data_IF_700994447683
#
_entry.id   IF_700994447683
#
_cell.length_a   1.000
_cell.length_b   1.000
_cell.length_c   1.000
_cell.angle_alpha   90.00
_cell.angle_beta   90.00
_cell.angle_gamma   90.00
#
_symmetry.space_group_name_H-M   'P 1'
#
loop_
_entity.id
_entity.type
_entity.pdbx_description
1 polymer ?
#
# COMPACT_ATOMS: atom_id res chain seq x y z
N UNK A 1 3.51 68.11 -8.05
CA UNK A 1 2.83 66.66 -8.90
C UNK A 1 3.82 65.81 -9.66
N UNK A 2 3.64 64.91 -9.16
CA UNK A 2 4.74 63.85 -9.94
C UNK A 2 3.81 63.26 -11.21
N UNK A 3 3.63 63.56 -12.30
CA UNK A 3 2.80 62.97 -13.48
C UNK A 3 1.95 61.60 -13.01
N UNK A 4 1.35 61.11 -13.43
CA UNK A 4 0.77 59.73 -13.79
C UNK A 4 2.27 58.81 -14.82
N UNK A 5 2.58 59.53 -15.96
CA UNK A 5 3.42 59.36 -16.45
C UNK A 5 4.64 58.73 -16.36
N UNK A 6 5.48 59.49 -14.94
CA UNK A 6 6.62 59.38 -14.46
C UNK A 6 6.44 58.00 -13.86
N UNK A 7 5.35 57.61 -12.81
CA UNK A 7 5.19 56.50 -11.73
C UNK A 7 5.02 55.44 -13.11
N UNK A 8 4.14 55.45 -14.14
CA UNK A 8 4.47 54.16 -14.86
C UNK A 8 5.68 54.14 -15.21
N UNK A 9 6.44 54.66 -16.23
CA UNK A 9 7.70 54.75 -15.94
C UNK A 9 8.40 53.97 -14.91
N UNK A 10 8.40 54.05 -14.16
CA UNK A 10 9.18 53.74 -12.81
C UNK A 10 8.85 52.48 -12.65
N UNK A 11 7.45 52.24 -13.01
CA UNK A 11 7.17 50.95 -12.40
C UNK A 11 6.91 49.92 -13.87
N UNK A 12 7.68 50.17 -15.21
CA UNK A 12 7.87 49.65 -16.44
C UNK A 12 9.53 49.49 -15.58
N UNK A 13 10.33 50.25 -15.49
CA UNK A 13 11.79 49.71 -15.12
C UNK A 13 11.67 49.03 -13.94
N UNK A 14 11.26 49.47 -12.96
CA UNK A 14 11.19 47.98 -11.78
C UNK A 14 10.84 47.02 -12.48
N UNK A 15 9.93 46.77 -13.43
CA UNK A 15 9.65 45.65 -13.51
C UNK A 15 10.34 44.59 -14.92
N UNK A 16 11.01 45.58 -15.50
CA UNK A 16 12.13 45.35 -16.17
C UNK A 16 13.42 44.59 -15.46
N UNK A 17 14.24 45.63 -14.42
CA UNK A 17 15.18 44.87 -13.64
C UNK A 17 14.42 43.76 -12.89
N UNK A 18 13.21 43.21 -12.72
CA UNK A 18 13.06 42.63 -11.92
C UNK A 18 13.29 40.92 -12.91
N UNK A 19 12.85 41.57 -14.16
CA UNK A 19 13.35 40.10 -14.94
C UNK A 19 14.48 39.83 -15.15
N UNK A 20 15.27 41.07 -15.52
CA UNK A 20 16.99 40.19 -15.89
C UNK A 20 17.44 40.16 -14.65
N UNK A 21 17.38 40.63 -13.16
CA UNK A 21 17.45 39.39 -12.24
C UNK A 21 16.92 37.98 -11.92
N UNK A 22 16.12 37.92 -12.54
CA UNK A 22 15.60 36.36 -12.08
C UNK A 22 16.10 35.35 -13.18
N UNK A 23 16.45 36.23 -14.31
CA UNK A 23 17.14 35.26 -15.32
C UNK A 23 18.35 35.18 -14.84
N UNK A 24 19.13 35.84 -14.88
CA UNK A 24 20.49 35.98 -14.05
C UNK A 24 20.59 34.86 -13.13
N UNK A 25 19.83 35.32 -11.97
CA UNK A 25 19.92 34.15 -11.01
C UNK A 25 19.63 32.33 -11.74
N UNK A 26 18.69 32.42 -12.35
CA UNK A 26 18.06 31.29 -12.88
C UNK A 26 19.57 30.87 -14.07
N UNK A 27 20.08 31.48 -14.60
CA UNK A 27 21.35 31.26 -15.21
C UNK A 27 22.51 30.55 -14.82
N UNK A 28 22.51 31.51 -13.24
CA UNK A 28 23.49 31.40 -12.32
C UNK A 28 23.70 29.56 -11.31
N UNK A 29 22.13 29.55 -11.01
CA UNK A 29 21.99 28.12 -10.27
C UNK A 29 21.80 27.53 -11.85
N UNK A 30 21.59 27.41 -12.89
CA UNK A 30 21.99 26.61 -13.89
C UNK A 30 23.24 25.97 -13.74
N UNK A 31 24.28 27.19 -14.05
CA UNK A 31 25.36 26.56 -14.49
C UNK A 31 26.21 26.03 -12.83
N UNK A 32 25.54 26.61 -12.06
CA UNK A 32 26.18 25.93 -10.56
C UNK A 32 25.35 25.42 -9.80
N UNK A 33 24.43 24.36 -10.27
CA UNK A 33 23.39 24.01 -8.73
C UNK A 33 23.46 23.92 -7.86
N UNK A 34 22.60 24.63 -7.17
CA UNK A 34 22.54 24.38 -6.09
C UNK A 34 22.82 22.20 -5.20
N UNK A 35 23.25 22.57 -3.80
CA UNK A 35 22.95 21.34 -3.34
C UNK A 35 21.60 20.34 -3.35
N UNK A 36 20.51 21.45 -3.37
CA UNK A 36 19.33 21.12 -3.07
C UNK A 36 18.65 20.26 -4.45
N UNK A 37 19.46 20.95 -5.87
CA UNK A 37 19.16 20.45 -7.07
C UNK A 37 19.84 18.63 -7.11
N UNK A 38 20.60 18.10 -6.06
CA UNK A 38 21.36 16.94 -6.22
C UNK A 38 20.57 15.74 -6.56
N UNK A 39 20.61 14.88 -7.66
CA UNK A 39 19.59 13.67 -7.49
C UNK A 39 20.13 12.80 -6.27
N UNK A 40 19.50 11.83 -5.84
CA UNK A 40 19.78 10.33 -4.58
C UNK A 40 19.09 9.65 -5.73
N UNK A 41 19.71 8.22 -4.96
CA UNK A 41 19.84 6.85 -5.21
C UNK A 41 19.47 6.22 -4.32
N UNK A 42 18.81 5.26 -4.67
CA UNK A 42 18.39 3.64 -3.75
C UNK A 42 19.96 2.84 -3.43
N UNK A 43 20.09 2.73 -1.88
CA UNK A 43 21.05 2.15 -1.77
C UNK A 43 20.88 0.93 -0.61
N UNK A 44 21.02 -0.15 -1.89
CA UNK A 44 20.39 -1.49 -1.04
C UNK A 44 21.48 -2.17 -0.58
N UNK A 45 21.19 -2.40 1.04
CA UNK A 45 22.13 -3.53 1.58
C UNK A 45 21.10 -4.73 0.66
N UNK A 46 22.00 -6.13 0.91
CA UNK A 46 21.39 -7.36 0.33
C UNK A 46 21.53 -8.17 1.38
N UNK A 47 20.59 -8.47 2.48
CA UNK A 47 20.19 -9.81 3.00
C UNK A 47 21.75 -9.77 3.79
N UNK A 48 21.95 -8.72 4.89
CA UNK A 48 22.72 -8.48 5.88
C UNK A 48 24.80 -8.90 5.43
N UNK A 49 24.77 -8.69 4.21
CA UNK A 49 26.00 -8.52 3.39
C UNK A 49 26.00 -6.79 3.88
N UNK A 50 26.93 -6.18 4.95
CA UNK A 50 27.05 -4.97 5.62
C UNK A 50 28.29 -5.17 5.38
N UNK A 51 29.34 -4.07 4.91
CA UNK A 51 30.90 -3.96 5.64
C UNK A 51 31.20 -2.18 6.12
N UNK A 52 31.32 -1.77 6.66
CA UNK A 52 31.43 -0.84 7.17
C UNK A 52 32.68 0.74 6.30
N UNK A 53 33.66 0.01 5.82
CA UNK A 53 34.51 0.42 4.77
C UNK A 53 34.32 0.32 3.79
N UNK A 54 33.67 -0.43 2.91
CA UNK A 54 32.66 -0.49 1.57
C UNK A 54 31.24 0.88 2.14
N UNK A 55 31.50 0.85 3.00
CA UNK A 55 29.80 1.64 2.88
C UNK A 55 30.84 3.20 3.06
N UNK A 56 32.04 3.30 3.66
CA UNK A 56 32.53 4.79 3.45
C UNK A 56 32.74 4.97 2.02
N UNK A 57 33.63 3.87 1.52
CA UNK A 57 33.97 3.87 -0.14
C UNK A 57 32.77 4.07 -1.14
N UNK A 58 31.23 3.87 -0.81
CA UNK A 58 30.28 4.05 -1.54
C UNK A 58 30.15 5.50 -1.33
N UNK A 59 29.95 5.76 -0.13
CA UNK A 59 29.77 7.32 0.20
C UNK A 59 30.36 8.54 -0.57
N UNK A 60 31.91 8.20 -0.28
CA UNK A 60 33.01 8.85 -1.13
C UNK A 60 32.98 8.91 -2.49
N UNK A 61 32.64 7.56 -2.74
CA UNK A 61 32.32 7.94 -4.67
C UNK A 61 31.12 8.67 -5.24
N UNK A 62 29.94 8.29 -4.36
CA UNK A 62 28.57 9.09 -4.53
C UNK A 62 28.62 10.92 -4.80
N UNK A 63 29.14 11.05 -3.54
CA UNK A 63 29.77 12.72 -3.31
C UNK A 63 30.83 13.08 -4.49
N UNK A 64 31.64 12.30 -4.88
CA UNK A 64 32.73 12.74 -6.05
C UNK A 64 31.57 12.54 -7.39
N UNK A 65 30.79 11.77 -7.27
CA UNK A 65 29.94 11.90 -8.44
C UNK A 65 28.54 12.76 -8.81
N UNK A 66 28.27 13.65 -7.30
CA UNK A 66 27.27 14.82 -7.45
C UNK A 66 26.36 14.11 -6.65
N UNK A 67 25.90 12.69 -6.17
CA UNK A 67 24.94 12.32 -5.66
C UNK A 67 24.88 13.43 -3.99
N UNK A 68 23.36 13.52 -3.67
CA UNK A 68 23.11 14.28 -2.40
C UNK A 68 22.26 13.40 -1.43
N UNK A 69 21.42 13.15 -1.73
CA UNK A 69 20.63 11.97 -1.40
C UNK A 69 20.74 10.78 -1.22
N UNK A 70 20.46 9.92 -0.40
CA UNK A 70 20.07 8.13 -0.49
C UNK A 70 18.83 7.42 0.51
N UNK A 71 18.36 6.77 -0.18
CA UNK A 71 17.40 5.97 0.67
C UNK A 71 17.90 4.98 0.76
N UNK A 72 18.25 4.50 1.94
CA UNK A 72 18.69 3.25 2.84
C UNK A 72 17.76 2.24 2.57
N UNK A 73 18.13 1.19 2.03
CA UNK A 73 17.16 0.35 2.14
C UNK A 73 17.66 -1.09 2.48
N UNK A 74 17.49 -2.71 2.79
CA UNK A 74 17.95 -3.66 3.16
C UNK A 74 16.81 -3.77 2.57
N UNK A 75 17.29 -5.70 1.72
CA UNK A 75 16.42 -6.58 1.14
C UNK A 75 16.75 -7.64 1.14
N UNK A 76 16.05 -8.69 1.02
CA UNK A 76 16.89 -10.46 1.04
C UNK A 76 16.66 -11.04 -0.42
N UNK A 77 16.20 -10.76 -1.21
CA UNK A 77 16.18 -11.06 -2.64
C UNK A 77 17.83 -11.46 -3.31
N UNK A 78 17.69 -12.51 -3.98
CA UNK A 78 18.24 -13.32 -4.54
C UNK A 78 20.30 -13.58 -4.45
N UNK A 79 20.47 -13.19 -3.27
CA UNK A 79 21.77 -13.58 -2.85
C UNK A 79 22.10 -14.33 -1.38
N UNK A 80 22.95 -15.02 -1.40
CA UNK A 80 23.60 -15.60 0.12
C UNK A 80 23.27 -14.82 1.30
N UNK A 81 22.46 -15.07 2.36
CA UNK A 81 22.71 -14.38 3.70
C UNK A 81 23.63 -14.01 4.11
N UNK A 82 24.27 -12.58 4.75
CA UNK A 82 25.18 -12.34 5.05
C UNK A 82 25.16 -12.57 6.70
N UNK A 83 26.60 -12.19 7.25
CA UNK A 83 26.63 -12.44 8.92
C UNK A 83 25.61 -11.35 9.68
N UNK A 84 25.42 -10.58 8.93
CA UNK A 84 24.50 -9.17 9.90
C UNK A 84 23.20 -9.12 10.17
N UNK A 85 22.63 -9.91 11.05
CA UNK A 85 21.13 -9.98 11.24
C UNK A 85 20.73 -8.50 11.42
N UNK A 86 19.45 -7.80 10.21
CA UNK A 86 18.68 -6.95 10.67
C UNK A 86 18.43 -6.21 11.99
N UNK A 87 18.74 -5.51 12.21
CA UNK A 87 18.58 -4.66 13.77
C UNK A 87 18.99 -5.22 14.90
N UNK A 88 20.02 -6.22 14.54
CA UNK A 88 20.74 -6.70 15.48
C UNK A 88 21.50 -5.52 16.05
N UNK A 89 22.42 -5.34 17.30
CA UNK A 89 23.29 -4.02 17.86
C UNK A 89 24.69 -3.76 16.61
N UNK A 90 25.06 -4.89 15.86
CA UNK A 90 25.97 -4.91 14.80
C UNK A 90 25.58 -3.99 13.84
N UNK A 91 24.12 -4.57 13.37
CA UNK A 91 23.66 -3.64 12.59
C UNK A 91 23.42 -2.45 13.16
N UNK A 92 22.48 -1.92 13.99
CA UNK A 92 22.35 -0.82 14.45
C UNK A 92 23.98 0.50 14.35
N UNK A 93 24.73 -0.58 14.62
CA UNK A 93 26.76 0.30 14.99
C UNK A 93 26.48 0.42 13.30
N UNK A 94 26.54 -0.19 12.02
CA UNK A 94 26.69 0.23 11.09
C UNK A 94 26.24 0.97 10.25
N UNK A 95 24.74 1.05 10.43
CA UNK A 95 23.87 2.34 10.42
C UNK A 95 24.35 3.75 10.86
N UNK A 96 24.87 3.51 11.91
CA UNK A 96 25.77 4.80 12.66
C UNK A 96 26.40 5.38 12.19
N UNK A 97 27.16 4.39 11.32
CA UNK A 97 28.38 4.68 10.82
C UNK A 97 28.46 5.32 9.62
N UNK A 98 27.03 4.73 9.23
CA UNK A 98 26.44 5.27 7.08
C UNK A 98 26.00 6.86 8.01
N UNK A 99 25.35 7.01 8.35
CA UNK A 99 24.77 8.21 8.97
C UNK A 99 25.91 9.13 8.97
N UNK A 100 26.87 9.15 10.07
CA UNK A 100 28.25 9.67 10.36
C UNK A 100 29.06 10.19 9.24
N UNK A 101 28.96 9.11 8.46
CA UNK A 101 29.89 9.66 7.13
C UNK A 101 28.97 10.21 6.03
N UNK A 102 27.62 10.06 5.91
CA UNK A 102 26.97 10.99 5.35
C UNK A 102 26.88 12.54 5.55
N UNK A 103 27.04 12.67 7.09
CA UNK A 103 26.59 13.73 7.63
C UNK A 103 28.32 14.41 7.26
N UNK A 104 29.46 13.57 7.46
CA UNK A 104 30.52 14.18 7.02
C UNK A 104 30.72 14.96 5.27
N UNK A 105 30.06 13.64 4.70
CA UNK A 105 29.89 14.27 3.34
C UNK A 105 28.94 15.46 2.62
N UNK A 106 28.19 15.34 3.59
CA UNK A 106 27.01 16.24 3.55
C UNK A 106 25.83 15.39 2.40
N UNK A 107 26.11 14.32 2.54
CA UNK A 107 24.89 13.53 1.79
C UNK A 107 23.55 13.15 3.06
N UNK A 108 22.50 13.34 2.46
CA UNK A 108 20.96 13.14 2.83
C UNK A 108 20.97 11.52 3.07
N UNK A 109 19.98 11.43 4.08
CA UNK A 109 19.93 10.02 4.34
C UNK A 109 18.46 9.54 4.52
N UNK A 110 17.65 9.30 3.89
CA UNK A 110 15.95 9.13 3.81
C UNK A 110 16.08 7.40 3.79
N UNK A 111 14.94 7.01 4.95
CA UNK A 111 15.02 5.69 4.99
C UNK A 111 13.77 5.24 4.58
N UNK A 112 13.17 3.92 4.46
CA UNK A 112 11.82 3.14 4.19
C UNK A 112 11.06 3.28 5.50
N UNK A 113 10.05 3.23 5.43
CA UNK A 113 8.46 3.25 6.24
C UNK A 113 8.48 2.12 6.62
N UNK A 114 9.51 0.98 6.77
CA UNK A 114 9.89 -0.31 7.25
C UNK A 114 10.67 -1.18 6.75
N UNK A 115 10.59 -2.57 7.35
CA UNK A 115 12.32 -3.31 6.55
C UNK A 115 11.64 -3.59 5.15
N UNK A 116 13.01 -3.77 4.30
CA UNK A 116 12.70 -4.04 2.48
C UNK A 116 12.34 -3.08 2.25
N UNK A 117 11.84 -2.90 1.00
CA UNK A 117 11.83 -1.88 0.21
C UNK A 117 10.35 -1.22 -0.14
N UNK A 118 9.09 -1.57 0.52
CA UNK A 118 7.95 -0.82 0.61
C UNK A 118 6.71 -1.79 1.65
N UNK A 119 5.80 -0.80 1.79
CA UNK A 119 4.89 -1.08 2.36
C UNK A 119 5.42 -0.56 4.24
N UNK A 120 4.67 -1.37 5.40
CA UNK A 120 4.42 -0.84 6.21
C UNK A 120 4.00 -1.71 7.29
N UNK A 121 4.81 -3.00 6.70
CA UNK A 121 4.82 -4.08 7.53
C UNK A 121 6.22 -4.77 9.05
N UNK A 122 5.72 -4.89 9.52
CA UNK A 122 6.74 -5.95 10.41
C UNK A 122 6.55 -6.68 11.60
N UNK A 123 7.09 -7.74 12.25
CA UNK A 123 6.76 -8.35 13.44
C UNK A 123 6.01 -8.31 14.65
N UNK A 124 6.25 -6.98 14.93
CA UNK A 124 5.67 -6.10 15.95
C UNK A 124 3.80 -5.61 15.64
N UNK A 125 3.72 -5.83 14.39
CA UNK A 125 2.02 -5.78 13.97
C UNK A 125 1.41 -6.76 14.10
N UNK A 126 -0.03 -6.81 14.69
CA UNK A 126 -0.67 -7.88 15.22
C UNK A 126 -1.58 -8.60 14.07
N UNK A 127 -2.45 -9.38 14.22
CA UNK A 127 -2.79 -9.95 12.51
C UNK A 127 -4.53 -8.30 13.00
N UNK A 128 -5.03 -8.36 13.84
CA UNK A 128 -5.61 -7.45 13.77
C UNK A 128 -5.74 -6.24 13.06
N UNK A 129 -4.39 -5.90 13.64
CA UNK A 129 -3.63 -4.52 12.83
C UNK A 129 -3.33 -4.47 11.30
N UNK A 130 -3.29 -5.56 10.96
CA UNK A 130 -2.96 -5.47 9.53
C UNK A 130 -4.20 -5.39 8.76
N UNK A 131 -3.54 -5.46 7.09
CA UNK A 131 -5.08 -5.05 5.98
C UNK A 131 -5.70 -6.50 6.21
N UNK A 132 -7.06 -5.71 6.44
CA UNK A 132 -8.56 -6.88 6.40
C UNK A 132 -9.33 -6.96 5.12
N UNK A 133 -9.39 -8.57 4.80
CA UNK A 133 -10.59 -8.56 4.41
C UNK A 133 -11.99 -9.14 4.50
N UNK A 134 -12.74 -8.23 3.79
CA UNK A 134 -13.97 -9.35 3.90
C UNK A 134 -14.02 -10.96 3.32
N UNK A 135 -14.57 -11.87 4.26
CA UNK A 135 -14.81 -12.85 3.83
C UNK A 135 -16.02 -13.61 4.27
N UNK A 136 -16.95 -14.72 3.82
CA UNK A 136 -17.80 -15.00 4.25
C UNK A 136 -18.06 -16.69 3.96
N UNK A 137 -18.94 -17.41 4.61
CA UNK A 137 -19.46 -18.41 4.24
C UNK A 137 -20.89 -18.16 4.15
N UNK A 138 -21.68 -19.68 3.82
CA UNK A 138 -22.93 -19.70 3.68
C UNK A 138 -23.28 -21.51 3.94
N UNK A 139 -24.66 -21.22 4.49
CA UNK A 139 -25.08 -22.26 4.87
C UNK A 139 -26.60 -22.27 4.88
N UNK A 140 -26.83 -22.76 4.10
CA UNK A 140 -28.56 -23.17 3.00
C UNK A 140 -29.34 -23.95 4.29
N UNK A 141 -30.45 -23.47 4.16
CA UNK A 141 -31.44 -23.52 5.38
C UNK A 141 -32.42 -23.85 4.15
N UNK A 142 -33.51 -24.22 4.89
CA UNK A 142 -34.82 -24.09 4.09
C UNK A 142 -36.16 -24.38 5.22
N UNK A 143 -37.33 -23.16 5.16
CA UNK A 143 -38.61 -22.97 6.20
C UNK A 143 -39.42 -23.24 5.33
N UNK A 144 -40.78 -23.57 6.49
CA UNK A 144 -40.33 -23.52 7.61
C UNK A 144 -40.16 -24.09 8.76
N UNK A 145 -38.81 -23.20 9.51
CA UNK A 145 -38.35 -24.89 10.37
C UNK A 145 -37.56 -23.86 11.16
N UNK A 146 -37.16 -24.46 12.44
CA UNK A 146 -36.06 -23.83 13.15
C UNK A 146 -34.84 -24.32 12.63
N UNK A 147 -33.87 -23.58 12.65
CA UNK A 147 -32.30 -23.89 12.66
C UNK A 147 -31.60 -23.64 13.69
N UNK A 148 -31.08 -24.92 14.26
CA UNK A 148 -30.04 -24.38 15.25
C UNK A 148 -29.13 -25.50 15.01
N UNK A 149 -27.65 -24.65 14.73
CA UNK A 149 -26.84 -25.00 14.23
C UNK A 149 -25.24 -24.21 14.63
N UNK A 150 -24.07 -24.75 14.62
CA UNK A 150 -22.48 -23.85 14.64
C UNK A 150 -22.84 -23.53 13.09
N UNK A 151 -22.39 -22.24 12.61
CA UNK A 151 -21.96 -20.97 11.76
C UNK A 151 -20.55 -21.42 11.37
N UNK A 152 -20.42 -22.23 10.01
CA UNK A 152 -18.99 -22.18 9.68
C UNK A 152 -17.99 -21.05 9.74
N UNK A 153 -16.82 -21.05 10.15
CA UNK A 153 -16.23 -19.56 10.00
C UNK A 153 -15.50 -20.12 8.74
N UNK A 154 -15.29 -18.28 8.38
CA UNK A 154 -15.06 -18.86 6.77
C UNK A 154 -13.93 -18.78 6.18
N UNK A 155 -13.08 -19.60 5.05
CA UNK A 155 -11.91 -19.99 5.07
C UNK A 155 -11.10 -18.81 4.73
N UNK A 156 -10.18 -18.10 5.01
CA UNK A 156 -9.36 -17.28 4.90
C UNK A 156 -8.69 -17.48 3.71
N UNK A 157 -8.42 -16.00 2.85
CA UNK A 157 -7.99 -16.24 1.87
C UNK A 157 -6.38 -16.33 1.81
N UNK A 158 -5.79 -17.18 1.14
CA UNK A 158 -4.14 -17.61 0.82
C UNK A 158 -4.21 -17.80 -0.67
N UNK A 159 -2.84 -16.62 -1.09
CA UNK A 159 -1.86 -17.18 -2.37
C UNK A 159 -0.43 -17.18 -1.51
N UNK A 160 0.20 -17.77 -2.44
CA UNK A 160 2.01 -18.14 -2.77
C UNK A 160 2.34 -17.38 -1.70
N UNK A 161 1.93 -16.08 -1.90
CA UNK A 161 3.11 -14.41 -1.54
C UNK A 161 2.21 -13.65 -0.18
N UNK A 162 1.24 -14.35 -0.03
CA UNK A 162 0.19 -13.57 0.96
C UNK A 162 -0.36 -14.51 1.93
N UNK A 163 0.47 -15.11 2.55
CA UNK A 163 0.05 -15.92 4.35
C UNK A 163 0.29 -15.49 4.84
N UNK A 164 -0.51 -15.35 5.73
CA UNK A 164 -0.78 -14.93 6.86
C UNK A 164 0.35 -15.77 8.14
N UNK A 165 0.78 -15.06 8.90
CA UNK A 165 1.51 -15.81 9.76
C UNK A 165 0.89 -16.63 10.91
N UNK A 166 -0.71 -15.41 11.18
CA UNK A 166 -1.00 -16.30 12.43
C UNK A 166 -2.77 -16.13 11.89
N UNK A 167 -3.22 -17.31 12.47
CA UNK A 167 -5.33 -16.93 12.03
C UNK A 167 -5.52 -16.25 12.74
N UNK A 168 -6.73 -15.19 12.35
CA UNK A 168 -7.27 -14.28 12.66
C UNK A 168 -8.55 -13.63 11.79
N UNK A 169 -9.65 -13.81 12.75
CA UNK A 169 -10.82 -13.85 12.40
C UNK A 169 -11.41 -12.79 13.30
N UNK A 170 -12.52 -12.03 12.73
CA UNK A 170 -13.78 -11.38 13.89
C UNK A 170 -15.08 -11.52 13.24
N UNK A 171 -16.23 -11.79 13.75
CA UNK A 171 -17.83 -11.70 12.92
C UNK A 171 -17.89 -10.06 12.44
N UNK A 172 -18.20 -9.98 11.43
CA UNK A 172 -19.03 -8.45 10.75
C UNK A 172 -20.60 -8.61 11.05
N UNK A 173 -20.76 -9.13 10.40
CA UNK A 173 -22.39 -9.46 10.44
C UNK A 173 -23.06 -11.10 10.02
N UNK A 174 -24.24 -11.14 9.98
CA UNK A 174 -24.78 -12.65 9.62
C UNK A 174 -25.92 -12.31 9.39
N UNK A 175 -25.97 -12.70 7.52
CA UNK A 175 -27.36 -11.88 6.98
C UNK A 175 -27.55 -12.99 6.62
N UNK A 176 -29.29 -13.66 6.44
CA UNK A 176 -30.43 -14.43 6.21
C UNK A 176 -30.61 -14.14 4.40
N UNK A 177 -30.31 -14.31 3.62
CA UNK A 177 -30.69 -13.57 2.27
C UNK A 177 -31.63 -14.90 1.34
N UNK A 178 -32.39 -14.56 0.67
CA UNK A 178 -33.16 -15.42 0.30
C UNK A 178 -32.61 -16.15 -1.25
N UNK A 179 -32.61 -17.13 -1.19
CA UNK A 179 -31.96 -18.18 -2.23
C UNK A 179 -31.88 -17.83 -3.60
N UNK A 180 -30.99 -17.17 -4.14
CA UNK A 180 -30.91 -16.93 -5.84
C UNK A 180 -29.96 -17.99 -6.00
N UNK A 181 -29.80 -18.23 -7.87
CA UNK A 181 -29.06 -19.17 -8.16
C UNK A 181 -27.77 -18.24 -9.12
N UNK A 182 -28.64 -16.91 -9.04
CA UNK A 182 -27.67 -16.08 -10.11
C UNK A 182 -26.66 -15.51 -8.76
N UNK A 183 -25.22 -15.45 -9.16
CA UNK A 183 -23.90 -15.05 -8.32
C UNK A 183 -23.68 -14.24 -9.07
N UNK A 184 -22.78 -13.40 -8.47
CA UNK A 184 -21.89 -12.35 -8.71
C UNK A 184 -20.60 -13.12 -9.46
N UNK A 185 -20.38 -12.93 -10.68
CA UNK A 185 -18.98 -13.88 -11.86
C UNK A 185 -17.95 -12.20 -11.28
N UNK A 186 -16.59 -13.60 -11.14
CA UNK A 186 -15.21 -12.79 -10.45
C UNK A 186 -15.18 -12.05 -9.61
N UNK A 187 -16.21 -12.14 -8.56
CA UNK A 187 -16.15 -11.74 -7.36
C UNK A 187 -14.43 -10.88 -6.86
N UNK A 188 -14.01 -11.90 -7.00
CA UNK A 188 -12.15 -11.79 -6.33
C UNK A 188 -11.55 -10.95 -7.59
N UNK A 189 -12.06 -10.40 -8.74
CA UNK A 189 -11.66 -10.34 -9.68
C UNK A 189 -11.75 -8.33 -9.40
N UNK A 190 -13.51 -8.46 -9.52
CA UNK A 190 -13.68 -6.85 -9.01
C UNK A 190 -13.62 -6.50 -7.68
N UNK A 191 -13.38 -7.37 -6.61
CA UNK A 191 -12.98 -7.20 -5.58
C UNK A 191 -11.76 -6.37 -5.78
N UNK A 192 -10.64 -6.58 -6.04
CA UNK A 192 -9.46 -6.19 -6.67
C UNK A 192 -8.52 -7.22 -5.89
N UNK A 193 -8.76 -8.03 -5.50
CA UNK A 193 -8.22 -8.91 -4.37
C UNK A 193 -6.86 -9.43 -4.83
N UNK A 194 -6.59 -9.49 -5.77
CA UNK A 194 -5.33 -10.06 -6.51
C UNK A 194 -5.12 -9.05 -7.49
N UNK A 195 -3.83 -8.12 -7.51
CA UNK A 195 -3.51 -7.62 -9.03
C UNK A 195 -2.10 -8.18 -9.74
N UNK A 196 -1.93 -8.83 -9.83
CA UNK A 196 -0.57 -8.97 -10.46
C UNK A 196 0.33 -7.79 -11.30
N UNK A 197 1.38 -7.92 -10.94
CA UNK A 197 2.34 -6.70 -10.79
C UNK A 197 2.57 -6.18 -12.30
N UNK A 198 2.72 -6.81 -13.19
CA UNK A 198 2.81 -7.00 -14.60
C UNK A 198 2.29 -7.05 -15.56
N UNK A 199 1.32 -6.23 -16.43
CA UNK A 199 0.79 -6.20 -17.25
C UNK A 199 1.02 -7.17 -18.76
N UNK A 200 2.49 -7.23 -18.93
CA UNK A 200 2.96 -8.68 -19.74
C UNK A 200 3.03 -10.18 -19.53
N UNK A 201 2.60 -10.15 -18.20
CA UNK A 201 2.41 -11.40 -18.06
C UNK A 201 1.55 -12.21 -18.46
N UNK A 202 1.40 -13.20 -19.71
CA UNK A 202 0.66 -14.04 -20.14
C UNK A 202 -0.54 -14.49 -18.96
N UNK A 203 -1.87 -13.79 -19.16
CA UNK A 203 -3.30 -14.26 -18.47
C UNK A 203 -3.26 -12.89 -17.37
N UNK A 204 -2.65 -11.96 -17.75
CA UNK A 204 -2.63 -10.80 -16.52
C UNK A 204 -3.35 -9.93 -17.38
N UNK A 205 -5.51 -10.11 -16.97
CA UNK A 205 -5.98 -9.27 -16.91
C UNK A 205 -5.71 -7.92 -16.54
N UNK A 206 -5.12 -7.06 -16.02
CA UNK A 206 -4.74 -6.13 -15.25
C UNK A 206 -6.05 -4.79 -15.59
N UNK A 207 -6.17 -5.37 -16.76
CA UNK A 207 -7.36 -4.50 -17.20
C UNK A 207 -8.90 -4.85 -16.59
N UNK A 208 -9.22 -4.14 -15.47
CA UNK A 208 -10.25 -3.83 -15.01
C UNK A 208 -11.45 -4.20 -15.90
N UNK A 209 -11.95 -4.81 -16.45
CA UNK A 209 -13.23 -4.66 -17.59
C UNK A 209 -14.29 -4.74 -15.93
N UNK A 210 -14.66 -4.31 -15.69
CA UNK A 210 -16.27 -3.68 -15.08
C UNK A 210 -17.03 -4.02 -15.87
N UNK A 211 -17.54 -5.22 -16.24
CA UNK A 211 -19.45 -5.36 -16.54
C UNK A 211 -19.70 -4.02 -16.50
N UNK A 212 -20.12 -3.66 -17.45
CA UNK A 212 -21.19 -2.18 -17.38
C UNK A 212 -22.37 -2.67 -16.58
N UNK A 213 -23.05 -1.85 -15.17
CA UNK A 213 -24.03 -2.00 -14.73
C UNK A 213 -25.01 -2.56 -15.68
N UNK A 214 -25.42 -3.79 -15.19
CA UNK A 214 -26.45 -4.60 -15.86
C UNK A 214 -27.62 -4.16 -15.28
N UNK A 215 -28.55 -3.57 -16.21
CA UNK A 215 -29.87 -2.84 -15.64
C UNK A 215 -30.61 -4.35 -15.65
N UNK A 216 -30.77 -4.18 -14.48
CA UNK A 216 -31.72 -5.27 -13.81
C UNK A 216 -33.15 -5.31 -14.22
N UNK A 217 -33.50 -5.36 -15.17
CA UNK A 217 -34.74 -5.00 -16.00
C UNK A 217 -34.95 -6.58 -16.77
N UNK A 218 -34.21 -7.74 -16.79
CA UNK A 218 -34.70 -8.82 -17.24
C UNK A 218 -35.58 -9.77 -16.58
N UNK A 219 -36.95 -10.00 -16.93
CA UNK A 219 -37.79 -10.42 -15.75
C UNK A 219 -37.31 -11.80 -15.18
N UNK A 220 -36.48 -12.65 -15.67
CA UNK A 220 -35.44 -13.86 -15.64
C UNK A 220 -34.58 -13.66 -14.36
N UNK A 221 -34.07 -12.35 -14.46
CA UNK A 221 -33.73 -12.41 -13.35
C UNK A 221 -33.56 -12.52 -11.49
N UNK A 222 -33.44 -13.79 -11.29
CA UNK A 222 -33.95 -13.96 -9.75
C UNK A 222 -33.11 -12.66 -8.67
N UNK A 223 -34.01 -12.14 -9.07
CA UNK A 223 -33.48 -10.63 -7.78
C UNK A 223 -34.59 -10.68 -6.67
N UNK A 224 -34.65 -10.23 -5.37
CA UNK A 224 -34.90 -9.61 -4.25
C UNK A 224 -35.08 -8.42 -3.57
N UNK A 225 -35.87 -8.00 -3.24
CA UNK A 225 -35.89 -6.89 -2.26
C UNK A 225 -34.97 -6.79 -1.46
N UNK A 226 -34.30 -5.40 -0.79
CA UNK A 226 -33.24 -5.28 -0.38
C UNK A 226 -33.78 -5.93 1.48
N UNK A 227 -35.09 -5.53 1.50
CA UNK A 227 -36.21 -5.84 2.90
C UNK A 227 -35.95 -7.40 2.92
N UNK A 228 -36.02 -8.06 2.41
CA UNK A 228 -36.43 -9.54 2.14
C UNK A 228 -34.72 -9.94 3.15
N UNK A 229 -33.89 -9.35 2.69
CA UNK A 229 -32.16 -9.54 3.91
C UNK A 229 -32.56 -9.28 5.20
N UNK A 230 -32.37 -10.42 5.86
CA UNK A 230 -32.52 -10.12 7.50
C UNK A 230 -31.48 -9.93 8.19
N UNK A 231 -31.26 -9.05 9.25
CA UNK A 231 -29.43 -9.13 9.96
C UNK A 231 -29.75 -9.80 11.50
N UNK A 232 -29.46 -11.03 11.17
CA UNK A 232 -29.65 -12.18 12.30
C UNK A 232 -28.23 -11.80 12.88
N UNK A 233 -27.35 -10.91 13.20
CA UNK A 233 -25.85 -11.08 13.94
C UNK A 233 -26.45 -11.08 15.60
N UNK A 234 -27.49 -10.33 16.04
CA UNK A 234 -28.38 -10.68 17.30
C UNK A 234 -28.87 -11.60 17.93
N UNK A 235 -28.41 -12.64 16.56
CA UNK A 235 -29.35 -14.05 17.18
C UNK A 235 -28.31 -14.99 17.16
N UNK A 236 -26.92 -14.83 16.84
CA UNK A 236 -25.65 -15.50 16.90
C UNK A 236 -25.05 -15.22 18.50
N UNK A 237 -24.74 -16.79 19.05
CA UNK A 237 -24.25 -16.62 20.29
C UNK A 237 -22.90 -16.48 20.22
N UNK A 238 -21.46 -16.20 21.45
CA UNK A 238 -20.35 -15.45 20.78
C UNK A 238 -19.46 -17.04 21.01
N UNK A 239 -20.17 -18.18 20.97
CA UNK A 239 -19.99 -19.51 20.08
C UNK A 239 -19.97 -19.74 18.92
N UNK A 240 -20.07 -19.10 17.79
CA UNK A 240 -20.93 -19.02 16.92
C UNK A 240 -22.30 -19.73 16.47
N UNK A 241 -23.29 -20.24 17.15
CA UNK A 241 -24.25 -20.91 17.19
C UNK A 241 -25.23 -19.93 16.94
N UNK A 242 -25.91 -19.98 15.97
CA UNK A 242 -27.08 -19.03 15.66
C UNK A 242 -28.50 -20.38 15.69
N UNK A 243 -29.50 -19.65 16.49
CA UNK A 243 -30.63 -20.22 16.70
C UNK A 243 -31.69 -19.56 15.73
N UNK A 244 -32.66 -19.72 14.98
CA UNK A 244 -33.19 -18.70 13.85
C UNK A 244 -34.66 -19.68 13.50
N UNK A 245 -35.61 -19.00 13.60
CA UNK A 245 -36.89 -19.60 13.23
C UNK A 245 -37.37 -19.05 11.35
N UNK A 246 -36.46 -19.60 10.78
CA UNK A 246 -36.32 -19.64 9.33
C UNK A 246 -37.93 -19.42 8.60
N UNK A 247 -38.11 -18.35 8.01
CA UNK A 247 -39.57 -17.96 7.44
C UNK A 247 -39.61 -19.10 6.46
N UNK A 248 -41.03 -19.08 5.51
CA UNK A 248 -40.85 -20.04 4.76
C UNK A 248 -40.44 -19.48 3.34
N UNK A 249 -39.81 -20.26 2.68
CA UNK A 249 -38.23 -20.06 1.63
C UNK A 249 -37.03 -20.92 1.67
N UNK A 250 -36.32 -20.40 0.92
CA UNK A 250 -34.96 -20.65 0.85
C UNK A 250 -33.90 -19.70 1.29
#
# INVERSE_FOLDING_TARGET
MLTLRFLLAISICLAVFSNEAVADDLFQSFASPPDSSRPGVYWYFMDGNIDPEEMTKDLESMKRAGIGNLIFLEVNVGVPRGPVDFMSEQWQDLFVHAAREAQRLGIEISLGSGPGWSGSGGPWNAPEDSMQHLVFSETQVKGPSTFEGLLPVPPQRKIDFLVGRDEWFEDVKVLAIPKTDDRLREVDRKALFIRYPFSIWRGNNSFAYVDPPVARSNPDDQTFAIEQVLDLSDAMQPDGRLRWQVPRGE
#
